data_IF_863945764910
#
_entry.id   IF_863945764910
#
_cell.length_a   1.000
_cell.length_b   1.000
_cell.length_c   1.000
_cell.angle_alpha   90.00
_cell.angle_beta   90.00
_cell.angle_gamma   90.00
#
_symmetry.space_group_name_H-M   'P 1'
#
loop_
_entity.id
_entity.type
_entity.pdbx_description
1 polymer ?
#
# COMPACT_ATOMS: atom_id res chain seq x y z
N UNK A 1 3.30 -27.77 12.17
CA UNK A 1 3.59 -26.47 11.67
C UNK A 1 3.85 -26.33 10.45
N UNK A 2 3.44 -25.25 10.08
CA UNK A 2 3.10 -25.07 8.39
C UNK A 2 5.02 -24.79 8.14
N UNK A 3 5.35 -25.39 7.04
CA UNK A 3 6.94 -25.07 6.29
C UNK A 3 6.49 -23.49 6.21
N UNK A 4 7.49 -22.84 6.72
CA UNK A 4 7.36 -21.34 6.22
C UNK A 4 8.75 -20.96 5.69
N UNK A 5 8.28 -20.24 4.72
CA UNK A 5 9.69 -19.66 3.77
C UNK A 5 10.73 -19.09 4.08
N UNK A 6 11.86 -18.68 3.85
CA UNK A 6 12.71 -18.05 3.98
C UNK A 6 12.65 -16.63 3.33
N UNK A 7 12.85 -15.98 3.27
CA UNK A 7 13.03 -14.57 2.51
C UNK A 7 14.43 -13.70 2.97
N UNK A 8 14.29 -12.94 2.46
CA UNK A 8 15.96 -11.97 2.60
C UNK A 8 14.90 -10.53 2.09
N UNK A 9 14.96 -9.38 3.40
CA UNK A 9 14.63 -8.05 3.08
C UNK A 9 15.56 -7.21 3.24
N UNK A 10 15.94 -5.99 2.66
CA UNK A 10 16.15 -5.19 2.82
C UNK A 10 15.14 -4.16 3.65
N UNK A 11 15.64 -3.59 4.53
CA UNK A 11 15.00 -2.65 5.93
C UNK A 11 16.14 -1.72 6.42
N UNK A 12 15.20 -0.26 6.54
CA UNK A 12 15.82 0.56 7.20
C UNK A 12 16.46 0.35 8.74
N UNK A 13 17.87 1.02 9.19
CA UNK A 13 18.26 0.25 9.74
C UNK A 13 17.44 0.73 11.30
N UNK A 14 16.91 2.30 11.35
CA UNK A 14 16.10 2.46 12.50
C UNK A 14 15.01 1.84 12.46
N UNK A 15 14.36 1.48 11.47
CA UNK A 15 12.78 0.69 11.44
C UNK A 15 12.72 -1.06 12.01
N UNK A 16 14.02 -1.32 11.85
CA UNK A 16 15.06 -2.22 12.41
C UNK A 16 15.20 -2.73 13.80
N UNK A 17 15.47 -1.65 14.16
CA UNK A 17 15.92 -1.17 16.13
C UNK A 17 14.47 -1.15 16.52
N UNK A 18 13.65 -0.49 16.04
CA UNK A 18 12.75 -0.27 16.30
C UNK A 18 11.19 -1.56 16.44
N UNK A 19 11.31 -2.42 15.18
CA UNK A 19 10.94 -3.72 15.45
C UNK A 19 11.22 -4.89 16.42
N UNK A 20 12.72 -4.76 16.84
CA UNK A 20 13.53 -5.67 17.64
C UNK A 20 13.04 -5.36 19.06
N UNK A 21 13.02 -3.54 19.11
CA UNK A 21 12.61 -3.11 20.08
C UNK A 21 11.13 -3.71 21.03
N UNK A 22 10.16 -3.58 20.23
CA UNK A 22 8.59 -4.35 19.65
C UNK A 22 8.80 -6.08 20.20
N UNK A 23 9.82 -6.56 19.75
CA UNK A 23 9.95 -7.91 19.69
C UNK A 23 10.17 -8.35 21.18
N UNK A 24 11.34 -7.83 21.53
CA UNK A 24 11.98 -7.82 23.29
C UNK A 24 10.58 -7.38 24.18
N UNK A 25 10.33 -6.62 23.95
CA UNK A 25 8.91 -6.00 25.53
C UNK A 25 7.85 -7.34 24.83
N UNK A 26 7.60 -7.88 23.82
CA UNK A 26 6.63 -9.01 24.23
C UNK A 26 7.09 -10.30 24.15
N UNK A 27 8.37 -10.36 24.14
CA UNK A 27 8.99 -11.32 24.20
C UNK A 27 9.13 -12.64 23.00
N UNK A 28 8.58 -12.34 21.89
CA UNK A 28 8.27 -12.34 20.89
C UNK A 28 9.69 -13.03 19.88
N UNK A 29 9.54 -13.22 18.84
CA UNK A 29 10.30 -13.21 18.17
C UNK A 29 10.08 -12.40 16.90
N UNK A 30 11.47 -11.73 16.16
CA UNK A 30 11.53 -10.64 15.09
C UNK A 30 10.65 -10.78 13.83
N UNK A 31 10.83 -11.95 13.65
CA UNK A 31 10.16 -13.13 12.99
C UNK A 31 8.61 -13.15 13.17
N UNK A 32 8.12 -13.34 14.28
CA UNK A 32 7.00 -13.43 14.67
C UNK A 32 5.83 -12.11 14.70
N UNK A 33 6.87 -10.95 15.02
CA UNK A 33 6.33 -9.47 15.42
C UNK A 33 5.91 -9.01 13.34
N UNK A 34 7.08 -9.09 12.45
CA UNK A 34 6.66 -8.92 11.51
C UNK A 34 5.82 -9.78 10.38
N UNK A 35 5.52 -10.89 10.48
CA UNK A 35 4.75 -11.70 10.34
C UNK A 35 3.00 -11.61 10.46
N UNK A 36 2.93 -11.21 12.02
CA UNK A 36 2.14 -10.12 12.70
C UNK A 36 1.54 -9.16 12.09
N UNK A 37 2.38 -8.39 11.81
CA UNK A 37 2.00 -6.60 11.12
C UNK A 37 1.69 -7.03 9.46
N UNK A 38 2.42 -8.03 9.11
CA UNK A 38 2.16 -8.65 7.43
C UNK A 38 0.60 -8.82 7.37
N UNK A 39 0.32 -10.00 8.48
CA UNK A 39 -1.03 -10.51 8.49
C UNK A 39 -1.66 -9.14 8.51
N UNK A 40 -2.00 -8.06 9.51
CA UNK A 40 -2.70 -7.15 9.95
C UNK A 40 -3.29 -6.40 8.83
N UNK A 41 -1.93 -6.16 7.98
CA UNK A 41 -2.35 -5.05 6.98
C UNK A 41 -2.08 -5.05 5.69
N UNK A 42 -2.02 -6.55 5.47
CA UNK A 42 -1.97 -6.86 3.92
C UNK A 42 -2.89 -7.33 3.32
N UNK A 43 -4.04 -7.38 4.03
CA UNK A 43 -5.74 -7.61 3.29
C UNK A 43 -5.63 -6.45 3.26
N UNK A 44 -5.80 -4.93 4.23
CA UNK A 44 -5.88 -3.83 4.02
C UNK A 44 -5.32 -3.27 2.70
N UNK A 45 -4.15 -3.55 2.11
CA UNK A 45 -3.04 -2.84 1.08
C UNK A 45 -3.77 -3.49 0.04
N UNK A 46 -4.27 -5.17 0.04
CA UNK A 46 -4.84 -6.37 -1.21
C UNK A 46 -6.26 -5.36 -1.85
N UNK A 47 -6.78 -4.94 -0.27
CA UNK A 47 -8.46 -4.61 -0.68
C UNK A 47 -8.06 -2.70 -1.04
N UNK A 48 -7.53 -1.85 -0.82
CA UNK A 48 -7.08 -0.66 -1.27
C UNK A 48 -6.72 -0.75 -2.83
N UNK A 49 -5.44 -1.81 -3.04
CA UNK A 49 -4.95 -2.20 -4.55
C UNK A 49 -6.40 -2.70 -5.74
N UNK A 50 -7.31 -3.11 -5.26
CA UNK A 50 -8.16 -3.68 -5.72
C UNK A 50 -8.99 -2.59 -5.92
N UNK A 51 -9.61 -1.55 -4.99
CA UNK A 51 -10.28 -0.56 -5.19
C UNK A 51 -9.12 0.34 -6.29
N UNK A 52 -8.28 0.56 -6.49
CA UNK A 52 -7.42 1.41 -7.18
C UNK A 52 -7.64 0.82 -8.43
N UNK A 53 -8.34 -0.48 -8.32
CA UNK A 53 -8.66 -1.15 -9.89
C UNK A 53 -10.08 -0.56 -10.28
N UNK A 54 -10.75 0.06 -9.51
CA UNK A 54 -12.07 0.44 -10.00
C UNK A 54 -12.20 2.14 -10.50
N UNK A 55 -12.86 1.98 -11.22
CA UNK A 55 -12.59 3.27 -12.49
C UNK A 55 -13.53 4.37 -11.33
N UNK A 56 -14.34 4.32 -10.10
CA UNK A 56 -15.36 4.94 -9.78
C UNK A 56 -14.28 5.37 -8.26
N UNK A 57 -13.53 4.63 -7.79
CA UNK A 57 -12.50 5.26 -6.55
C UNK A 57 -11.82 5.78 -7.46
N UNK A 58 -10.80 5.25 -8.43
CA UNK A 58 -10.04 5.90 -8.83
C UNK A 58 -10.66 7.38 -9.54
N UNK A 59 -11.54 7.80 -9.71
CA UNK A 59 -11.80 9.03 -10.31
C UNK A 59 -12.43 9.84 -8.79
N UNK A 60 -12.52 9.49 -7.53
CA UNK A 60 -12.79 9.85 -6.07
C UNK A 60 -11.13 10.58 -5.98
N UNK A 61 -10.14 9.25 -6.46
CA UNK A 61 -8.75 9.57 -5.63
C UNK A 61 -8.30 10.94 -6.32
N UNK A 62 -8.52 10.77 -7.92
CA UNK A 62 -8.18 11.35 -8.53
C UNK A 62 -8.61 12.81 -8.40
N UNK A 63 -9.59 13.10 -7.90
CA UNK A 63 -10.42 14.40 -7.80
C UNK A 63 -9.59 14.74 -6.07
N UNK A 64 -9.70 14.00 -5.21
CA UNK A 64 -9.17 14.23 -4.22
C UNK A 64 -7.59 14.93 -4.00
N UNK A 65 -7.35 14.25 -5.08
CA UNK A 65 -5.58 14.40 -5.13
C UNK A 65 -5.46 15.78 -6.38
N UNK A 66 -6.55 16.39 -7.31
CA UNK A 66 -6.49 17.74 -7.95
C UNK A 66 -7.26 18.85 -6.56
N UNK A 67 -7.84 18.34 -5.81
CA UNK A 67 -8.38 19.31 -4.68
C UNK A 67 -7.85 18.81 -3.03
N UNK A 68 -6.87 19.30 -2.64
CA UNK A 68 -6.16 19.09 -1.09
C UNK A 68 -7.55 19.43 0.06
N UNK A 69 -8.70 20.40 -0.47
CA UNK A 69 -9.70 20.82 -0.11
C UNK A 69 -10.81 19.75 1.04
N UNK A 70 -10.86 19.01 0.06
CA UNK A 70 -11.36 17.58 0.21
C UNK A 70 -11.02 16.69 1.10
N UNK A 71 -9.52 16.53 0.81
CA UNK A 71 -9.11 15.39 1.79
C UNK A 71 -9.39 16.39 3.22
N UNK A 72 -9.04 17.33 3.63
CA UNK A 72 -9.27 18.29 4.47
C UNK A 72 -10.40 18.11 5.43
N UNK A 73 -11.73 18.31 4.20
CA UNK A 73 -13.24 18.07 4.65
C UNK A 73 -13.03 17.22 5.36
N UNK A 74 -12.78 15.44 4.62
CA UNK A 74 -13.03 14.29 5.29
C UNK A 74 -12.59 13.96 6.07
N UNK A 75 -11.06 14.30 6.34
CA UNK A 75 -10.23 14.20 7.63
C UNK A 75 -11.00 14.92 8.49
N UNK A 76 -11.44 16.33 8.46
CA UNK A 76 -12.81 16.91 9.20
C UNK A 76 -13.89 16.11 9.92
N UNK A 77 -14.27 15.34 9.38
CA UNK A 77 -15.63 14.71 9.30
C UNK A 77 -15.23 13.87 10.09
N UNK A 78 -14.25 12.77 10.20
CA UNK A 78 -13.19 11.91 10.71
C UNK A 78 -12.84 11.99 12.04
N UNK A 79 -12.71 13.72 12.45
CA UNK A 79 -12.19 13.67 13.67
C UNK A 79 -10.71 14.38 13.66
N UNK A 80 -9.95 14.13 12.38
CA UNK A 80 -8.96 14.40 12.50
C UNK A 80 -8.88 16.19 11.80
N UNK A 81 -7.80 16.74 12.69
CA UNK A 81 -7.94 18.11 11.86
C UNK A 81 -6.15 17.94 11.80
N UNK A 82 -6.35 18.01 10.11
CA UNK A 82 -5.05 17.97 9.22
C UNK A 82 -5.55 19.51 8.64
N UNK A 83 -4.09 19.98 8.87
CA UNK A 83 -4.18 21.55 8.42
C UNK A 83 -3.92 21.36 6.40
N UNK A 84 -3.74 22.48 5.73
CA UNK A 84 -4.04 22.42 4.22
C UNK A 84 -2.57 22.09 4.00
N UNK A 85 -1.62 21.86 4.46
CA UNK A 85 0.34 21.53 4.42
C UNK A 85 -0.14 19.86 4.04
N UNK A 86 -0.51 19.38 5.47
CA UNK A 86 -0.58 18.23 5.27
C UNK A 86 -1.30 17.62 3.98
N UNK A 87 -2.93 18.18 3.86
CA UNK A 87 -3.39 17.95 3.06
C UNK A 87 -3.16 17.60 2.02
N UNK A 88 -2.30 18.69 1.35
CA UNK A 88 -1.41 18.68 -0.29
C UNK A 88 0.01 18.05 0.09
N UNK A 89 0.67 17.54 1.25
CA UNK A 89 1.35 16.39 1.20
C UNK A 89 0.84 14.52 0.97
N UNK A 90 -0.39 14.87 1.06
CA UNK A 90 -1.34 13.54 1.21
C UNK A 90 -1.68 13.19 -0.48
N UNK A 91 -2.17 14.55 -0.51
CA UNK A 91 -2.70 14.54 -2.30
C UNK A 91 -1.30 14.50 -2.84
N UNK A 92 -0.29 14.88 -3.04
CA UNK A 92 0.90 14.46 -3.87
C UNK A 92 1.26 12.64 -3.86
N UNK A 93 0.95 11.49 -2.68
CA UNK A 93 1.17 10.99 -2.37
C UNK A 93 0.49 10.26 -3.10
N UNK A 94 -1.18 10.30 -3.33
CA UNK A 94 -2.29 9.67 -4.06
C UNK A 94 -2.16 10.12 -5.50
N UNK A 95 -1.36 11.16 -5.88
CA UNK A 95 -1.42 11.56 -7.01
C UNK A 95 -0.49 10.47 -8.07
N UNK A 96 0.67 10.02 -6.87
CA UNK A 96 1.92 8.97 -7.44
C UNK A 96 1.21 7.51 -7.75
N UNK A 97 0.47 7.20 -6.20
CA UNK A 97 0.04 5.70 -6.29
C UNK A 97 -0.90 5.79 -7.60
N UNK A 98 -1.42 6.86 -7.71
CA UNK A 98 -2.63 6.41 -8.92
C UNK A 98 -1.69 6.31 -10.11
N UNK A 99 -0.68 7.01 -10.37
CA UNK A 99 0.21 7.01 -11.37
C UNK A 99 0.87 5.59 -11.66
N UNK A 100 1.01 4.87 -10.61
CA UNK A 100 2.10 3.64 -10.82
C UNK A 100 1.00 2.98 -10.92
N UNK A 101 -0.51 2.76 -10.29
CA UNK A 101 -1.39 2.20 -9.93
C UNK A 101 -1.76 2.19 -11.80
N UNK A 102 -2.37 3.26 -12.16
CA UNK A 102 -2.26 3.34 -14.16
C UNK A 102 -1.32 2.29 -14.97
N UNK A 103 0.19 2.44 -14.51
CA UNK A 103 1.17 2.03 -15.24
C UNK A 103 1.13 0.10 -15.06
N UNK A 104 0.49 0.06 -14.27
CA UNK A 104 0.25 -1.79 -13.95
C UNK A 104 -0.44 -1.93 -14.47
N UNK A 105 -2.10 -1.47 -14.82
CA UNK A 105 -2.59 -2.10 -15.65
C UNK A 105 -2.05 -2.06 -17.40
N UNK A 106 -1.35 -0.91 -17.52
CA UNK A 106 -1.20 -0.78 -18.77
C UNK A 106 -0.30 -2.21 -19.50
N UNK A 107 0.64 -3.04 -18.27
CA UNK A 107 1.65 -4.00 -18.47
C UNK A 107 0.87 -5.32 -17.81
N UNK A 108 -0.27 -5.04 -17.86
CA UNK A 108 -1.10 -6.37 -17.33
C UNK A 108 -2.13 -6.34 -18.57
N UNK A 109 -2.73 -5.90 -19.14
CA UNK A 109 -2.73 -5.62 -20.87
C UNK A 109 -1.64 -6.09 -22.23
N UNK A 110 -0.78 -5.90 -22.12
CA UNK A 110 -0.04 -6.59 -22.55
C UNK A 110 0.76 -7.96 -22.94
N UNK A 111 0.46 -8.74 -21.75
CA UNK A 111 0.97 -10.22 -21.85
C UNK A 111 -0.47 -10.91 -22.54
N UNK A 112 -1.64 -10.63 -23.32
CA UNK A 112 -2.72 -11.35 -23.85
C UNK A 112 -1.95 -11.83 -24.84
N UNK A 113 -1.34 -11.60 -26.07
CA UNK A 113 -0.75 -11.69 -26.84
C UNK A 113 0.32 -12.56 -27.47
N UNK A 114 0.83 -12.98 -26.28
CA UNK A 114 1.77 -13.84 -26.60
C UNK A 114 1.17 -15.60 -26.68
N UNK A 115 1.58 -15.83 -28.52
CA UNK A 115 1.23 -17.00 -28.99
C UNK A 115 1.63 -18.15 -27.89
N UNK A 116 0.79 -19.13 -27.77
CA UNK A 116 1.40 -20.74 -27.48
C UNK A 116 2.12 -21.47 -28.03
N UNK A 117 3.57 -21.48 -28.29
CA UNK A 117 4.12 -22.47 -29.28
C UNK A 117 3.64 -23.78 -28.82
N UNK A 118 2.95 -24.74 -29.93
CA UNK A 118 2.36 -26.03 -29.34
C UNK A 118 3.88 -26.67 -29.60
N UNK A 119 4.09 -27.63 -28.70
CA UNK A 119 4.98 -28.67 -28.48
C UNK A 119 4.90 -29.52 -29.39
N UNK A 120 5.45 -29.76 -30.47
CA UNK A 120 6.46 -31.05 -31.24
C UNK A 120 6.68 -32.15 -30.80
#
# INVERSE_FOLDING_TARGET
MARKTAINITIDADLLKRIDDAADKRGDSRSAIIERFCRNEIGQEEEFLHELESPVFRAIYDAMSKRPEIIRAISAVMGEHIDLTAARAKAERLREQTRRGKARQHNKGGEADGVHPKPA
#
